data_IF_403309927870
#
_entry.id   IF_403309927870
#
_cell.length_a   1.000
_cell.length_b   1.000
_cell.length_c   1.000
_cell.angle_alpha   90.00
_cell.angle_beta   90.00
_cell.angle_gamma   90.00
#
_symmetry.space_group_name_H-M   'P 1'
#
loop_
_entity.id
_entity.type
_entity.pdbx_description
1 polymer ?
#
# COMPACT_ATOMS: atom_id res chain seq x y z
N UNK A 1 11.23 -7.31 -2.82
CA UNK A 1 12.80 -7.02 -1.85
C UNK A 1 12.58 -7.24 -0.14
N UNK A 2 13.64 -7.62 0.30
CA UNK A 2 13.12 -7.74 1.74
C UNK A 2 14.04 -7.76 2.53
N UNK A 3 13.88 -7.11 3.58
CA UNK A 3 15.15 -7.06 4.31
C UNK A 3 14.92 -6.51 6.20
N UNK A 4 15.18 -6.87 6.97
CA UNK A 4 15.43 -7.04 8.57
C UNK A 4 16.70 -7.07 9.09
N UNK A 5 16.82 -5.78 10.13
CA UNK A 5 17.95 -5.49 11.48
C UNK A 5 17.64 -5.48 12.51
N UNK A 6 18.32 -5.76 13.43
CA UNK A 6 18.12 -5.58 15.00
C UNK A 6 18.45 -4.18 15.10
N UNK A 7 17.58 -3.51 15.59
CA UNK A 7 17.99 -2.06 16.27
C UNK A 7 18.66 -2.67 17.86
N UNK A 8 18.14 -3.43 18.27
CA UNK A 8 18.39 -3.06 19.50
C UNK A 8 18.45 -5.08 20.27
N UNK A 9 18.71 -5.14 21.00
CA UNK A 9 18.90 -6.82 21.73
C UNK A 9 17.16 -7.19 21.77
N UNK A 10 16.52 -5.82 21.62
CA UNK A 10 14.89 -6.12 21.94
C UNK A 10 13.99 -5.30 20.81
N UNK A 11 14.57 -4.88 19.91
CA UNK A 11 13.76 -4.39 18.86
C UNK A 11 14.41 -4.91 17.38
N UNK A 12 13.31 -5.02 16.59
CA UNK A 12 14.30 -5.31 15.43
C UNK A 12 13.50 -4.37 14.45
N UNK A 13 13.56 -4.12 13.69
CA UNK A 13 13.25 -3.72 12.24
C UNK A 13 13.20 -4.53 11.16
N UNK A 14 12.02 -4.64 10.17
CA UNK A 14 11.97 -5.34 8.70
C UNK A 14 11.24 -4.54 8.00
N UNK A 15 11.64 -4.13 6.97
CA UNK A 15 11.14 -3.26 5.54
C UNK A 15 11.09 -4.35 3.97
N UNK A 16 9.84 -4.35 3.00
CA UNK A 16 9.73 -4.78 1.97
C UNK A 16 9.72 -3.48 1.17
N UNK A 17 9.92 -3.83 -0.28
CA UNK A 17 10.09 -3.07 -1.29
C UNK A 17 9.31 -3.63 -2.74
N UNK A 18 8.61 -3.48 -3.06
CA UNK A 18 7.39 -4.34 -4.16
C UNK A 18 7.31 -3.73 -5.34
N UNK A 19 7.78 -4.04 -6.44
CA UNK A 19 7.38 -3.11 -7.77
C UNK A 19 5.62 -3.79 -8.21
N UNK A 20 5.07 -3.25 -8.48
CA UNK A 20 3.41 -3.63 -8.86
C UNK A 20 3.34 -3.54 -10.29
N UNK A 21 2.62 -4.74 -10.75
CA UNK A 21 1.81 -4.38 -11.87
C UNK A 21 0.16 -4.40 -11.48
N UNK A 22 -0.43 -3.67 -12.05
CA UNK A 22 -1.80 -3.14 -11.44
C UNK A 22 -3.19 -2.94 -12.21
N UNK A 23 -4.44 -3.67 -12.25
CA UNK A 23 -5.43 -2.72 -12.83
C UNK A 23 -6.17 -1.87 -11.90
N UNK A 24 -6.36 -0.75 -12.16
CA UNK A 24 -7.11 0.08 -11.66
C UNK A 24 -8.58 0.40 -12.00
N UNK A 25 -9.69 0.38 -11.81
CA UNK A 25 -10.99 -0.08 -11.95
C UNK A 25 -11.71 1.14 -11.44
N UNK A 26 -12.34 1.85 -12.13
CA UNK A 26 -12.63 3.41 -11.52
C UNK A 26 -14.26 3.58 -12.41
N UNK A 27 -14.69 4.75 -11.85
CA UNK A 27 -15.90 4.96 -12.44
C UNK A 27 -16.25 6.36 -11.96
N UNK A 28 -16.11 7.46 -13.28
CA UNK A 28 -16.77 8.97 -12.70
C UNK A 28 -18.27 9.27 -13.67
N UNK A 29 -18.75 9.48 -12.24
CA UNK A 29 -20.36 9.82 -12.13
C UNK A 29 -20.37 11.14 -11.94
N UNK A 30 -20.77 12.07 -12.82
CA UNK A 30 -20.91 13.22 -13.12
C UNK A 30 -22.85 13.61 -12.52
N UNK A 31 -22.15 13.91 -11.18
CA UNK A 31 -23.53 14.07 -10.26
C UNK A 31 -24.60 15.52 -10.67
N UNK A 32 -23.65 16.07 -11.11
CA UNK A 32 -23.62 18.15 -11.66
C UNK A 32 -24.48 17.97 -13.18
N UNK A 33 -23.90 16.23 -13.71
CA UNK A 33 -24.11 16.91 -15.24
C UNK A 33 -25.11 15.44 -15.33
N UNK A 34 -26.36 15.43 -15.05
CA UNK A 34 -26.77 13.92 -15.01
C UNK A 34 -27.18 13.42 -16.64
N UNK A 35 -27.06 14.23 -17.86
CA UNK A 35 -26.98 13.61 -19.29
C UNK A 35 -25.47 13.09 -19.66
N UNK A 36 -24.46 13.16 -18.64
CA UNK A 36 -23.29 12.28 -19.19
C UNK A 36 -23.39 11.24 -18.59
N UNK A 37 -23.44 9.62 -19.09
CA UNK A 37 -22.89 9.00 -18.32
C UNK A 37 -21.93 8.09 -18.29
N UNK A 38 -22.04 7.23 -16.79
CA UNK A 38 -21.00 6.94 -16.03
C UNK A 38 -19.88 6.32 -17.39
N UNK A 39 -18.87 6.75 -17.38
CA UNK A 39 -17.72 7.02 -17.85
C UNK A 39 -16.91 5.75 -17.07
N UNK A 40 -16.55 4.91 -17.84
CA UNK A 40 -15.50 4.10 -17.22
C UNK A 40 -14.24 4.42 -17.03
N UNK A 41 -13.52 4.74 -16.02
CA UNK A 41 -12.12 5.40 -15.84
C UNK A 41 -10.85 3.98 -15.54
N UNK A 42 -10.57 2.49 -16.47
CA UNK A 42 -9.88 1.72 -15.80
C UNK A 42 -8.87 1.58 -17.24
N UNK A 43 -8.30 1.11 -16.15
CA UNK A 43 -6.56 1.23 -17.09
C UNK A 43 -5.39 0.05 -15.92
N UNK A 44 -4.30 -0.47 -16.65
CA UNK A 44 -2.97 -1.16 -16.60
C UNK A 44 -2.02 0.23 -16.34
N UNK A 45 -1.39 -0.30 -14.96
CA UNK A 45 -0.31 0.41 -14.38
C UNK A 45 0.44 0.06 -13.60
N UNK A 46 1.60 0.56 -12.96
CA UNK A 46 2.87 -0.05 -12.33
C UNK A 46 3.12 1.27 -11.02
N UNK A 47 3.44 0.15 -10.54
CA UNK A 47 3.37 1.05 -8.95
C UNK A 47 4.87 0.39 -7.97
N UNK A 48 4.84 1.07 -7.05
CA UNK A 48 5.91 0.38 -6.25
C UNK A 48 4.83 0.66 -4.41
N UNK A 49 5.22 -0.85 -4.06
CA UNK A 49 5.00 -0.73 -2.46
C UNK A 49 5.70 -1.05 -1.50
N UNK A 50 6.17 0.29 -0.68
CA UNK A 50 7.18 0.56 0.50
C UNK A 50 6.12 0.04 2.24
N UNK A 51 7.03 -0.76 2.92
CA UNK A 51 6.41 -1.41 4.01
C UNK A 51 7.51 -1.62 5.00
N UNK A 52 7.49 -0.66 6.40
CA UNK A 52 8.19 -0.72 7.64
C UNK A 52 8.08 -1.35 8.48
N UNK A 53 8.26 -2.46 9.48
CA UNK A 53 7.65 -2.90 10.44
C UNK A 53 8.99 -3.10 11.58
N UNK A 54 8.61 -2.33 12.48
CA UNK A 54 9.19 -2.13 13.96
C UNK A 54 8.46 -3.61 14.69
N UNK A 55 9.34 -4.33 15.08
CA UNK A 55 8.88 -5.73 15.75
C UNK A 55 9.62 -5.47 17.66
N UNK A 56 9.31 -5.23 18.75
CA UNK A 56 9.48 -5.45 19.72
C UNK A 56 9.84 -6.77 20.21
N UNK A 57 10.56 -7.50 20.89
CA UNK A 57 11.27 -9.18 21.41
C UNK A 57 10.16 -9.35 22.01
N UNK A 58 8.83 -8.48 22.92
CA UNK A 58 8.33 -9.54 23.72
C UNK A 58 6.93 -9.45 23.13
N UNK A 59 6.50 -10.62 22.55
CA UNK A 59 5.49 -11.40 21.75
C UNK A 59 4.22 -10.62 22.08
N UNK A 60 4.20 -9.94 23.68
CA UNK A 60 2.67 -9.34 23.89
C UNK A 60 2.76 -7.87 23.72
N UNK A 61 3.83 -6.94 23.21
CA UNK A 61 3.82 -6.21 22.33
C UNK A 61 3.30 -5.42 21.35
N UNK A 62 2.59 -4.34 20.83
CA UNK A 62 1.90 -3.79 20.04
C UNK A 62 3.07 -4.03 18.60
N UNK A 63 3.18 -4.69 17.58
CA UNK A 63 3.81 -4.35 16.05
C UNK A 63 3.08 -3.08 15.54
N UNK A 64 4.12 -2.06 15.06
CA UNK A 64 4.12 -0.76 14.50
C UNK A 64 4.60 -0.80 13.30
N UNK A 65 3.75 -0.96 12.47
CA UNK A 65 3.52 -1.11 10.53
C UNK A 65 3.16 -0.06 9.74
N UNK A 66 4.14 0.33 9.25
CA UNK A 66 3.50 1.66 8.10
C UNK A 66 3.97 1.08 6.67
N UNK A 67 2.74 1.14 5.97
CA UNK A 67 2.64 0.83 4.25
C UNK A 67 2.41 2.19 3.39
N UNK A 68 3.10 2.20 2.29
CA UNK A 68 3.16 3.17 1.39
C UNK A 68 2.72 2.69 -0.01
N UNK A 69 1.79 2.59 -0.93
CA UNK A 69 1.67 2.57 -1.94
C UNK A 69 1.38 3.92 -3.04
N UNK A 70 1.94 3.83 -4.26
CA UNK A 70 2.05 4.52 -5.10
C UNK A 70 1.81 3.81 -7.16
N UNK A 71 0.85 4.34 -7.24
CA UNK A 71 0.78 3.66 -8.81
C UNK A 71 0.13 4.82 -9.37
N UNK A 72 0.57 4.50 -11.24
CA UNK A 72 0.46 5.16 -12.19
C UNK A 72 -0.31 4.43 -13.42
N UNK A 73 -1.15 4.70 -13.58
CA UNK A 73 -1.75 4.25 -14.71
C UNK A 73 -1.37 4.66 -16.21
N UNK A 74 -1.05 4.05 -17.32
CA UNK A 74 -0.61 4.34 -18.71
C UNK A 74 -0.80 3.34 -19.46
N UNK A 75 -1.41 3.87 -21.12
CA UNK A 75 -2.25 5.26 -21.21
C UNK A 75 -3.75 5.60 -20.80
N UNK A 76 -3.98 6.28 -20.41
CA UNK A 76 -5.34 6.55 -20.53
C UNK A 76 -5.44 8.57 -20.58
N UNK A 77 -6.52 8.82 -21.15
CA UNK A 77 -6.49 10.16 -21.78
C UNK A 77 -6.94 11.38 -20.21
N UNK A 78 -6.45 10.55 -19.44
CA UNK A 78 -6.21 11.34 -17.79
C UNK A 78 -5.41 11.11 -17.09
N UNK A 79 -4.28 11.71 -15.92
CA UNK A 79 -3.27 10.80 -15.52
C UNK A 79 -3.90 10.49 -14.41
N UNK A 80 -4.25 9.10 -14.53
CA UNK A 80 -4.69 8.50 -12.95
C UNK A 80 -3.29 7.97 -12.16
N UNK A 81 -3.13 8.69 -11.43
CA UNK A 81 -2.42 8.47 -10.28
C UNK A 81 -3.14 7.83 -8.78
N UNK A 82 -2.95 7.07 -7.94
CA UNK A 82 -3.16 6.65 -7.21
C UNK A 82 -2.12 6.42 -5.83
N UNK A 83 -2.21 7.14 -4.36
CA UNK A 83 -1.33 7.31 -3.30
C UNK A 83 -2.12 7.04 -2.35
N UNK A 84 -2.09 5.54 -1.65
CA UNK A 84 -2.16 5.71 -0.08
C UNK A 84 -1.39 5.01 1.16
N UNK A 85 -1.50 5.38 1.75
CA UNK A 85 -0.32 5.18 2.98
C UNK A 85 -1.09 4.55 4.16
N UNK A 86 -1.05 4.08 5.28
CA UNK A 86 -1.47 2.99 5.83
C UNK A 86 -0.15 2.85 7.25
N UNK A 87 -0.94 3.21 8.36
CA UNK A 87 -0.60 2.60 9.69
C UNK A 87 -1.27 1.70 10.49
N UNK A 88 -0.53 0.73 10.65
CA UNK A 88 -1.34 -0.51 11.42
C UNK A 88 -0.92 -1.07 12.49
N UNK A 89 -1.47 -1.00 13.99
CA UNK A 89 -1.02 -1.68 15.20
C UNK A 89 -1.91 -3.15 15.07
N UNK A 90 -0.32 -4.09 15.35
CA UNK A 90 -1.04 -5.64 15.09
C UNK A 90 -0.11 -6.13 16.22
N UNK A 91 -1.09 -7.41 16.81
CA UNK A 91 -0.14 -8.28 17.56
C UNK A 91 0.13 -9.38 16.85
N UNK A 92 1.38 -10.53 16.96
CA UNK A 92 1.41 -11.70 16.40
C UNK A 92 1.97 -12.31 17.63
N UNK A 93 1.64 -13.98 17.51
CA UNK A 93 1.67 -15.11 17.79
C UNK A 93 2.40 -16.27 17.01
N UNK A 94 3.80 -16.30 17.61
CA UNK A 94 4.19 -17.28 16.98
C UNK A 94 4.19 -18.99 17.36
N UNK A 95 3.51 -19.89 17.16
CA UNK A 95 3.37 -21.16 17.86
C UNK A 95 4.73 -21.83 17.17
N UNK A 96 5.03 -22.85 18.47
CA UNK A 96 6.60 -23.56 18.03
C UNK A 96 6.00 -25.04 17.74
#
# INVERSE_FOLDING_TARGET
MAGQTQLTERLSLSGDVAFLFTRLDGKDQHHMRPKIKLIPEDGDGHGVQLEAVLRPWRITAPLISKRQWAVVVSPQADDWKAKRYGVFVQASIKFN
#
